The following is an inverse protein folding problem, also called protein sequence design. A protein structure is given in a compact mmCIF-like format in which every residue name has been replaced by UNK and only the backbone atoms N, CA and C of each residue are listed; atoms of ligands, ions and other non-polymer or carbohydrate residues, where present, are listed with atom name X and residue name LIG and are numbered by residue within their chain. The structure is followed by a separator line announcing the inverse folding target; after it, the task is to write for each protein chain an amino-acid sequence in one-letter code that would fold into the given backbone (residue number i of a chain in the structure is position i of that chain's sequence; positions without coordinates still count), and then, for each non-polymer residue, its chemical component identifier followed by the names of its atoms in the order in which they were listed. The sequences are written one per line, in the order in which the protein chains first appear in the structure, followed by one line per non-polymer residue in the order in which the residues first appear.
data_IF_968096123948
#
_entry.id   IF_968096123948
#
_cell.length_a   1.000
_cell.length_b   1.000
_cell.length_c   1.000
_cell.angle_alpha   90.00
_cell.angle_beta   90.00
_cell.angle_gamma   90.00
#
_symmetry.space_group_name_H-M   'P 1'
#
loop_
_entity.id
_entity.type
_entity.pdbx_description
1 polymer ?
#
# COMPACT_ATOMS: atom_id res chain seq x y z
N UNK A 1 10.67 3.76 -3.13
CA UNK A 1 8.89 4.77 -3.12
C UNK A 1 9.02 6.23 -3.13
N UNK A 2 9.25 6.89 -4.18
CA UNK A 2 9.35 8.23 -3.97
C UNK A 2 8.17 8.80 -3.29
N UNK A 3 7.97 9.68 -2.23
CA UNK A 3 6.75 9.65 -1.46
C UNK A 3 6.20 11.30 -1.73
N UNK A 4 7.08 11.80 -2.63
CA UNK A 4 7.12 13.60 -2.69
C UNK A 4 6.45 13.66 -4.23
N UNK A 5 6.70 12.28 -5.44
CA UNK A 5 5.85 11.70 -6.32
C UNK A 5 4.76 11.84 -5.96
N UNK A 6 3.67 12.66 -6.78
CA UNK A 6 1.98 12.41 -6.29
C UNK A 6 1.67 11.49 -7.49
N UNK A 7 2.35 10.35 -7.44
CA UNK A 7 1.86 9.41 -7.96
C UNK A 7 1.87 8.44 -7.86
N UNK A 8 0.94 7.24 -7.93
CA UNK A 8 1.07 6.11 -7.51
C UNK A 8 1.41 4.66 -8.46
N UNK A 9 2.55 3.72 -8.53
CA UNK A 9 2.72 2.67 -9.49
C UNK A 9 1.59 1.83 -9.15
N UNK A 10 1.09 1.49 -10.62
CA UNK A 10 -0.09 0.65 -10.34
C UNK A 10 0.03 -0.37 -11.88
N UNK A 11 0.04 -2.08 -11.21
CA UNK A 11 0.12 -2.59 -12.58
C UNK A 11 -1.46 -3.39 -12.81
N UNK A 12 -1.74 -2.98 -13.80
CA UNK A 12 -3.01 -3.50 -14.75
C UNK A 12 -3.32 -5.00 -14.83
N UNK A 13 -2.97 -6.06 -14.55
CA UNK A 13 -3.10 -7.52 -15.29
C UNK A 13 -4.38 -7.41 -16.11
N UNK A 14 -3.65 -7.88 -17.27
CA UNK A 14 -4.73 -8.17 -18.63
C UNK A 14 -5.70 -9.21 -17.99
N UNK A 15 -6.84 -8.87 -18.72
CA UNK A 15 -7.62 -9.79 -18.62
C UNK A 15 -7.46 -11.40 -18.33
N UNK A 16 -6.47 -11.25 -19.00
CA UNK A 16 -6.56 -13.35 -19.24
C UNK A 16 -5.60 -13.37 -17.49
N UNK A 17 -5.07 -12.88 -17.20
CA UNK A 17 -4.30 -12.64 -15.75
C UNK A 17 -5.26 -12.92 -14.99
N UNK A 18 -6.07 -11.53 -15.11
CA UNK A 18 -7.37 -11.66 -14.10
C UNK A 18 -8.10 -12.46 -13.87
N UNK A 19 -8.08 -13.24 -15.19
CA UNK A 19 -9.40 -14.61 -14.94
C UNK A 19 -8.80 -15.77 -15.36
N UNK A 20 -7.26 -15.42 -14.80
CA UNK A 20 -6.18 -17.19 -14.38
C UNK A 20 -6.37 -17.83 -15.41
N UNK A 21 -6.42 -16.93 -16.96
CA UNK A 21 -6.48 -17.91 -18.40
C UNK A 21 -5.16 -17.68 -18.64
N UNK A 22 -4.31 -16.86 -18.78
CA UNK A 22 -2.85 -16.98 -18.97
C UNK A 22 -2.01 -17.87 -17.96
N UNK A 23 -1.28 -18.48 -19.18
CA UNK A 23 -0.41 -19.65 -18.47
C UNK A 23 1.41 -19.35 -18.99
N UNK A 24 1.87 -18.80 -18.56
CA UNK A 24 3.28 -18.56 -18.94
C UNK A 24 4.36 -19.75 -20.11
N UNK A 25 3.67 -20.91 -18.84
CA UNK A 25 4.85 -22.22 -19.81
C UNK A 25 4.25 -22.62 -20.69
N UNK A 26 2.31 -21.69 -21.37
CA UNK A 26 2.41 -22.45 -22.62
C UNK A 26 2.42 -21.80 -23.58
N UNK A 27 3.35 -20.16 -23.59
CA UNK A 27 3.61 -19.65 -24.77
C UNK A 27 5.14 -20.55 -25.60
N UNK A 28 4.82 -20.48 -26.81
CA UNK A 28 5.33 -21.42 -27.70
C UNK A 28 7.08 -21.21 -27.58
N UNK A 29 7.91 -21.88 -27.60
CA UNK A 29 9.37 -21.59 -27.47
C UNK A 29 9.58 -20.71 -28.75
N UNK A 30 9.24 -20.46 -29.83
CA UNK A 30 9.55 -19.68 -30.68
C UNK A 30 9.08 -18.07 -30.81
N UNK A 31 8.35 -17.98 -29.77
CA UNK A 31 7.19 -16.63 -29.13
C UNK A 31 7.98 -15.95 -27.99
N UNK A 32 8.58 -16.94 -27.38
CA UNK A 32 8.95 -16.62 -25.74
C UNK A 32 9.83 -15.29 -25.31
N UNK A 33 10.99 -15.23 -26.70
CA UNK A 33 11.77 -14.05 -26.78
C UNK A 33 10.60 -12.52 -26.74
N UNK A 34 9.63 -12.76 -27.89
CA UNK A 34 8.49 -11.44 -28.23
C UNK A 34 7.46 -11.24 -26.90
N UNK A 35 7.50 -12.62 -26.32
CA UNK A 35 6.26 -12.81 -25.51
C UNK A 35 7.14 -12.00 -24.29
N UNK A 36 8.31 -12.00 -23.63
CA UNK A 36 8.97 -11.30 -22.93
C UNK A 36 9.18 -9.98 -22.90
N UNK A 37 9.43 -9.92 -24.20
CA UNK A 37 10.12 -8.28 -24.54
C UNK A 37 8.55 -7.19 -24.45
N UNK A 38 7.38 -7.78 -25.02
CA UNK A 38 5.80 -7.48 -24.99
C UNK A 38 5.52 -7.69 -23.20
N UNK A 39 5.83 -8.58 -22.51
CA UNK A 39 5.16 -8.94 -20.71
C UNK A 39 4.70 -7.84 -20.69
N UNK A 40 5.50 -6.66 -19.91
CA UNK A 40 5.54 -5.71 -18.85
C UNK A 40 4.21 -4.31 -19.56
N UNK A 41 3.92 -4.60 -21.05
CA UNK A 41 3.46 -3.84 -21.92
C UNK A 41 2.10 -4.21 -21.79
N UNK A 42 1.84 -5.49 -22.25
CA UNK A 42 0.07 -6.19 -22.74
C UNK A 42 0.17 -7.09 -21.54
N UNK A 43 0.54 -7.81 -20.57
CA UNK A 43 -0.08 -8.64 -19.58
C UNK A 43 -0.35 -8.18 -18.62
N UNK A 44 1.04 -7.15 -17.92
CA UNK A 44 1.45 -6.67 -16.53
C UNK A 44 2.01 -5.25 -16.86
N UNK A 45 1.12 -4.44 -17.61
CA UNK A 45 1.34 -2.94 -17.91
C UNK A 45 1.29 -2.51 -16.42
N UNK A 46 2.62 -1.59 -16.13
CA UNK A 46 2.60 -0.80 -15.48
C UNK A 46 2.62 0.54 -15.71
N UNK A 47 1.67 1.42 -14.98
CA UNK A 47 1.24 2.52 -15.16
C UNK A 47 1.53 3.57 -13.61
N UNK A 48 2.04 4.50 -14.28
CA UNK A 48 2.20 6.09 -12.50
C UNK A 48 0.67 6.43 -13.13
N UNK A 49 0.01 6.69 -11.81
CA UNK A 49 -1.21 7.54 -12.22
C UNK A 49 -0.74 8.63 -10.94
N UNK A 50 -1.20 9.99 -11.96
CA UNK A 50 -1.15 10.78 -11.01
C UNK A 50 -2.30 10.25 -9.80
N UNK A 51 -1.81 11.00 -8.69
CA UNK A 51 -2.62 11.32 -7.68
C UNK A 51 -3.34 12.45 -7.24
N UNK A 52 -4.48 12.70 -7.53
CA UNK A 52 -5.18 14.34 -8.03
C UNK A 52 -4.78 14.51 -6.46
N UNK A 53 -4.65 16.28 -6.57
CA UNK A 53 -4.32 17.06 -5.57
C UNK A 53 -5.44 17.43 -4.89
N UNK A 54 -5.32 16.83 -3.64
CA UNK A 54 -6.55 16.63 -2.58
C UNK A 54 -6.28 16.88 -1.28
N UNK A 55 -6.80 17.98 -0.46
CA UNK A 55 -6.65 17.83 0.95
C UNK A 55 -7.65 16.97 1.13
N UNK A 56 -7.23 16.10 1.75
CA UNK A 56 -7.79 14.70 2.69
C UNK A 56 -9.16 15.34 4.25
N UNK A 57 -8.12 16.21 4.52
CA UNK A 57 -8.87 16.81 6.00
C UNK A 57 -9.68 17.60 5.44
N UNK A 58 -9.44 18.39 4.51
CA UNK A 58 -10.94 19.22 3.64
C UNK A 58 -12.47 18.01 3.43
N UNK A 59 -11.82 17.14 2.87
CA UNK A 59 -12.84 16.30 1.97
C UNK A 59 -13.72 15.20 3.18
N UNK A 60 -12.83 15.11 4.29
CA UNK A 60 -13.22 14.55 5.52
C UNK A 60 -14.24 15.65 6.14
N UNK A 61 -13.78 16.77 6.45
CA UNK A 61 -14.63 17.74 6.83
C UNK A 61 -16.05 17.77 6.44
N UNK A 62 -16.36 18.17 5.08
CA UNK A 62 -16.97 18.16 3.94
C UNK A 62 -18.02 17.14 4.40
N UNK A 63 -17.14 15.53 3.93
CA UNK A 63 -18.20 14.43 4.35
C UNK A 63 -19.18 14.44 5.36
N UNK A 64 -18.53 14.76 6.91
CA UNK A 64 -19.45 15.11 8.18
C UNK A 64 -20.15 15.76 8.20
N UNK A 65 -19.55 17.50 7.50
CA UNK A 65 -20.70 17.88 7.63
C UNK A 65 -21.98 17.96 6.80
N UNK A 66 -21.84 16.97 5.45
CA UNK A 66 -23.07 16.71 4.84
C UNK A 66 -23.67 15.41 5.15
N UNK A 67 -22.97 14.60 5.97
CA UNK A 67 -23.38 13.61 6.36
C UNK A 67 -24.53 14.21 7.46
N UNK A 68 -23.75 14.69 8.72
CA UNK A 68 -24.84 15.64 9.43
C UNK A 68 -26.62 16.15 8.86
N UNK A 69 -25.93 16.78 7.62
CA UNK A 69 -26.94 17.94 7.30
C UNK A 69 -28.28 16.90 6.35
N UNK A 70 -27.69 15.50 5.90
CA UNK A 70 -28.61 14.51 5.24
C UNK A 70 -28.95 13.33 6.08
N UNK A 71 -28.83 13.71 7.60
CA UNK A 71 -28.73 12.34 8.72
C UNK A 71 -28.71 11.14 8.03
N UNK A 72 -27.37 10.95 7.21
CA UNK A 72 -27.14 9.83 6.93
C UNK A 72 -25.53 9.79 8.11
N UNK A 73 -24.98 7.97 7.92
CA UNK A 73 -23.77 8.11 8.07
C UNK A 73 -22.78 8.81 7.36
N UNK A 74 -21.31 9.43 7.81
CA UNK A 74 -20.07 9.70 7.15
C UNK A 74 -19.68 8.60 6.68
N UNK A 75 -18.66 8.64 5.70
CA UNK A 75 -17.88 7.46 5.37
C UNK A 75 -17.03 6.57 5.94
N UNK A 76 -16.36 7.50 6.86
CA UNK A 76 -15.72 6.47 7.83
C UNK A 76 -16.47 7.36 9.37
N UNK A 77 -16.99 6.45 10.07
CA UNK A 77 -18.02 6.47 11.13
C UNK A 77 -17.32 6.63 12.30
N UNK A 78 -17.63 6.47 13.39
CA UNK A 78 -16.72 7.09 15.12
C UNK A 78 -16.23 5.26 14.87
N UNK A 79 -17.36 3.82 14.68
CA UNK A 79 -17.10 2.86 15.38
C UNK A 79 -15.53 2.21 14.16
N UNK A 80 -16.04 2.58 13.19
CA UNK A 80 -14.84 2.42 12.12
C UNK A 80 -13.82 2.90 12.79
N UNK A 81 -13.36 4.17 12.48
CA UNK A 81 -12.16 4.71 13.29
C UNK A 81 -11.26 3.90 14.42
N UNK A 82 -12.88 3.79 15.68
CA UNK A 82 -11.68 3.35 16.77
C UNK A 82 -11.34 1.93 16.22
N UNK A 83 -12.19 0.84 15.19
CA UNK A 83 -11.36 -0.10 15.03
C UNK A 83 -9.96 -0.39 14.56
N UNK A 84 -10.40 1.01 12.92
CA UNK A 84 -8.54 0.97 12.81
C UNK A 84 -7.78 1.62 13.62
N UNK A 85 -8.18 1.99 14.83
CA UNK A 85 -6.96 2.37 15.70
C UNK A 85 -6.57 1.18 16.88
N UNK A 86 -7.03 0.19 16.84
CA UNK A 86 -7.56 -0.88 17.85
C UNK A 86 -6.06 -1.63 16.71
N UNK A 87 -6.12 -1.89 15.74
CA UNK A 87 -5.72 -2.90 14.31
C UNK A 87 -4.54 -1.71 14.46
N UNK A 88 -4.61 -0.61 14.59
CA UNK A 88 -2.85 0.08 14.74
C UNK A 88 -2.12 -0.22 15.64
N UNK A 89 -2.66 -0.21 16.90
CA UNK A 89 -2.44 -0.09 17.99
C UNK A 89 -1.57 -1.90 17.96
N UNK A 90 -2.39 -2.80 18.33
CA UNK A 90 -2.14 -4.12 18.02
C UNK A 90 -0.33 -4.04 17.59
N UNK A 91 -0.67 -3.74 15.76
CA UNK A 91 0.54 -4.08 15.01
C UNK A 91 1.77 -2.93 15.48
N UNK A 92 1.78 -1.77 16.57
CA UNK A 92 2.84 -1.39 16.90
C UNK A 92 3.61 -2.04 17.70
N UNK A 93 2.39 -2.74 18.57
CA UNK A 93 3.06 -3.77 20.06
C UNK A 93 3.70 -4.78 18.89
N UNK A 94 3.12 -5.20 18.49
CA UNK A 94 4.13 -6.80 17.80
C UNK A 94 5.30 -6.03 17.04
N UNK A 95 5.30 -5.31 16.45
CA UNK A 95 6.58 -4.21 15.61
C UNK A 95 7.76 -4.05 17.25
N UNK A 96 7.45 -3.42 18.29
CA UNK A 96 7.91 -2.92 19.37
C UNK A 96 8.48 -4.51 19.94
N UNK A 97 7.88 -5.91 19.86
CA UNK A 97 8.34 -6.74 20.70
C UNK A 97 9.04 -7.59 19.55
N UNK A 98 9.42 -6.92 18.11
CA UNK A 98 9.99 -7.68 17.37
C UNK A 98 11.21 -6.86 17.00
N UNK A 99 12.46 -6.44 18.08
CA UNK A 99 13.55 -5.77 17.72
C UNK A 99 14.95 -6.96 17.47
N UNK A 100 14.42 -7.06 16.23
CA UNK A 100 15.59 -8.30 15.44
C UNK A 100 17.10 -7.35 15.61
N UNK A 101 17.88 -7.54 16.24
CA UNK A 101 19.36 -7.22 16.27
C UNK A 101 19.57 -5.80 16.96
N UNK A 102 19.09 -5.83 18.38
CA UNK A 102 19.69 -4.72 19.30
C UNK A 102 21.07 -5.15 19.67
N UNK A 103 22.03 -4.15 19.53
CA UNK A 103 23.31 -4.14 19.76
C UNK A 103 23.03 -4.72 21.55
N UNK A 104 24.11 -5.31 21.98
CA UNK A 104 24.24 -5.62 23.79
C UNK A 104 24.22 -4.51 24.57
N UNK A 105 23.85 -4.12 25.69
CA UNK A 105 24.11 -3.08 25.94
C UNK A 105 25.23 -3.10 26.92
N UNK A 106 26.33 -1.95 25.78
CA UNK A 106 27.63 -1.82 26.14
C UNK A 106 27.69 -0.97 27.68
N UNK A 107 28.18 -1.98 28.52
CA UNK A 107 28.15 -1.83 29.64
C UNK A 107 29.76 -0.87 29.61
N UNK A 108 29.35 0.34 30.76
CA UNK A 108 30.43 1.21 29.89
C UNK A 108 31.04 0.98 31.18
N UNK A 109 32.58 0.05 30.98
CA UNK A 109 34.03 -0.08 31.68
C UNK A 109 33.96 1.51 31.95
N UNK A 110 33.95 1.63 33.73
CA UNK A 110 34.37 3.32 34.05
C UNK A 110 35.99 2.38 34.65
N UNK A 111 36.65 3.15 33.67
CA UNK A 111 38.09 3.11 33.69
C UNK A 111 38.51 4.22 35.16
N UNK A 112 38.86 3.53 36.16
CA UNK A 112 39.02 3.95 37.78
C UNK A 112 40.85 4.44 37.18
N UNK A 113 41.35 5.57 37.91
CA UNK A 113 42.69 6.67 38.28
C UNK A 113 42.76 7.15 36.84
#
# INVERSE_FOLDING_TARGET
VDFNAKTVGVVAASEEVATGRFVADSVPLGERVVAKDSFFQDVLPYQALPVPDSNAIVSEHDDFLRARADGVEPRVSASAGSAALEVATRVLDVLKCTKLGAPPAIMGIRKSA
#
